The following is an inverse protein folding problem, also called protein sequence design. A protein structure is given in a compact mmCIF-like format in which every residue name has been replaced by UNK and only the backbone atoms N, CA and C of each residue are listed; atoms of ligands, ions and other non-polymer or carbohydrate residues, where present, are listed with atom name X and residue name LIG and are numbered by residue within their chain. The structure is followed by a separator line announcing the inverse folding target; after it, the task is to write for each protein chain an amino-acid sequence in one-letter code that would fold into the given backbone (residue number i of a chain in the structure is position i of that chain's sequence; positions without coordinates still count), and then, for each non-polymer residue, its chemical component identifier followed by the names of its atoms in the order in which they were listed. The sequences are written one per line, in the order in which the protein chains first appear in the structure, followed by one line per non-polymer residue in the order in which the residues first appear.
data_IF_378678620081
#
_entry.id   IF_378678620081
#
_cell.length_a   1.000
_cell.length_b   1.000
_cell.length_c   1.000
_cell.angle_alpha   90.00
_cell.angle_beta   90.00
_cell.angle_gamma   90.00
#
_symmetry.space_group_name_H-M   'P 1'
#
loop_
_entity.id
_entity.type
_entity.pdbx_description
1 polymer ?
#
# COMPACT_ATOMS: atom_id res chain seq x y z
N UNK A 1 -16.85 -12.38 14.95
CA UNK A 1 -17.40 -11.90 13.60
C UNK A 1 -18.04 -10.80 13.45
N UNK A 2 -18.94 -10.64 14.76
CA UNK A 2 -19.42 -9.29 15.52
C UNK A 2 -19.07 -7.68 14.38
N UNK A 3 -17.96 -7.77 14.34
CA UNK A 3 -17.57 -6.37 13.74
C UNK A 3 -17.66 -6.15 12.13
N UNK A 4 -17.83 -7.07 11.36
CA UNK A 4 -17.84 -7.33 10.28
C UNK A 4 -18.47 -6.43 9.29
N UNK A 5 -19.55 -5.77 9.86
CA UNK A 5 -20.11 -4.82 9.07
C UNK A 5 -20.04 -3.16 9.53
N UNK A 6 -19.52 -3.34 10.62
CA UNK A 6 -18.96 -1.84 11.63
C UNK A 6 -18.10 -0.65 10.50
N UNK A 7 -18.40 0.51 10.53
CA UNK A 7 -17.46 1.30 9.92
C UNK A 7 -17.18 2.74 10.65
N UNK A 8 -15.54 2.51 11.24
CA UNK A 8 -15.38 3.70 12.39
C UNK A 8 -14.89 4.66 10.98
N UNK A 9 -14.91 5.86 12.07
CA UNK A 9 -14.66 7.28 11.76
C UNK A 9 -13.87 7.68 12.20
N UNK A 10 -12.28 8.44 12.01
CA UNK A 10 -11.15 8.91 12.78
C UNK A 10 -10.81 10.08 11.78
N UNK A 11 -10.51 10.96 12.59
CA UNK A 11 -9.61 12.05 11.51
C UNK A 11 -10.17 12.72 10.18
N UNK A 12 -11.68 12.56 10.11
CA UNK A 12 -12.52 12.66 9.25
C UNK A 12 -12.26 11.85 7.60
N UNK A 13 -11.58 10.42 8.14
CA UNK A 13 -11.67 9.11 7.13
C UNK A 13 -12.98 8.22 7.71
N UNK A 14 -12.85 6.86 6.94
CA UNK A 14 -14.32 6.43 7.71
C UNK A 14 -13.37 4.79 7.02
N UNK A 15 -13.23 3.77 8.19
CA UNK A 15 -12.47 2.66 7.84
C UNK A 15 -12.87 1.32 8.26
N UNK A 16 -12.67 -0.12 7.96
CA UNK A 16 -13.09 -1.14 8.16
C UNK A 16 -13.27 -1.26 9.50
N UNK A 17 -14.57 -1.16 10.54
CA UNK A 17 -14.32 -1.66 11.94
C UNK A 17 -14.55 -2.69 12.64
N UNK A 18 -14.15 -3.91 11.53
CA UNK A 18 -13.86 -5.09 11.86
C UNK A 18 -12.17 -4.89 12.28
N UNK A 19 -11.33 -4.64 11.68
CA UNK A 19 -10.03 -4.50 11.73
C UNK A 19 -9.50 -3.28 12.51
N UNK A 20 -10.60 -2.54 12.81
CA UNK A 20 -9.84 -1.03 13.22
C UNK A 20 -11.04 -0.90 14.57
N UNK A 21 -10.33 0.06 15.87
CA UNK A 21 -11.30 0.33 16.73
C UNK A 21 -11.06 2.16 17.17
N UNK A 22 -11.15 2.86 17.48
CA UNK A 22 -10.59 3.88 17.51
C UNK A 22 -9.63 3.97 18.68
N UNK A 23 -9.13 3.14 19.89
CA UNK A 23 -7.92 2.66 20.56
C UNK A 23 -7.00 2.11 19.39
N UNK A 24 -6.74 1.51 18.28
CA UNK A 24 -6.05 1.13 17.58
C UNK A 24 -5.76 2.56 16.12
N UNK A 25 -6.43 3.10 16.29
CA UNK A 25 -6.80 4.48 14.74
C UNK A 25 -5.73 5.60 16.43
N UNK A 26 -6.01 5.69 17.65
CA UNK A 26 -5.75 6.80 18.57
C UNK A 26 -4.11 5.68 18.99
N UNK A 27 -3.79 5.04 19.15
CA UNK A 27 -2.47 4.01 19.24
C UNK A 27 -1.73 4.64 17.66
N UNK A 28 -1.83 4.03 16.91
CA UNK A 28 -1.11 4.22 15.57
C UNK A 28 -0.39 5.92 15.40
N UNK A 29 -1.42 7.09 16.19
CA UNK A 29 -0.95 8.27 16.59
C UNK A 29 0.04 8.49 16.94
N UNK A 30 0.00 7.63 18.40
CA UNK A 30 1.11 7.82 19.67
C UNK A 30 1.69 6.59 19.30
N UNK A 31 2.41 5.71 18.38
CA UNK A 31 3.33 4.64 18.68
C UNK A 31 4.48 5.00 18.62
N UNK A 32 5.59 4.31 19.86
CA UNK A 32 6.90 4.67 19.96
C UNK A 32 7.48 4.24 18.43
N UNK A 33 7.89 4.51 17.86
CA UNK A 33 8.93 4.21 16.76
C UNK A 33 9.80 4.32 17.01
N UNK A 34 10.96 2.92 16.33
CA UNK A 34 12.12 2.93 17.01
C UNK A 34 13.00 3.60 15.53
N UNK A 35 14.41 3.93 15.80
CA UNK A 35 15.58 4.22 14.72
C UNK A 35 15.67 3.54 14.11
N UNK A 36 15.22 1.92 14.48
CA UNK A 36 15.70 1.26 13.43
C UNK A 36 14.33 0.33 12.57
N UNK A 37 12.57 0.97 12.82
CA UNK A 37 12.01 0.60 12.23
C UNK A 37 11.72 1.31 10.50
N UNK A 38 10.90 0.56 9.78
CA UNK A 38 10.69 1.08 8.57
C UNK A 38 9.09 0.93 8.06
N UNK A 39 8.94 2.13 8.03
CA UNK A 39 7.64 2.38 7.85
C UNK A 39 7.09 2.40 6.34
N UNK A 40 6.16 1.54 5.72
CA UNK A 40 5.28 0.83 4.49
C UNK A 40 4.11 1.54 4.03
N UNK A 41 4.36 2.91 3.33
CA UNK A 41 2.78 3.16 3.65
C UNK A 41 2.76 3.55 2.28
N UNK A 42 0.86 3.23 1.58
CA UNK A 42 0.52 2.83 0.86
C UNK A 42 -1.09 3.59 0.62
N UNK A 43 -1.51 4.18 -0.27
CA UNK A 43 -3.17 3.86 -0.30
C UNK A 43 -3.48 2.94 -0.70
N UNK A 44 -4.64 2.15 -0.19
CA UNK A 44 -4.95 0.61 -0.94
C UNK A 44 -4.96 0.36 -2.01
N UNK A 45 -4.34 -1.11 -2.02
CA UNK A 45 -4.08 -1.82 -3.57
C UNK A 45 -3.19 -0.86 -3.98
N UNK A 46 -2.44 -0.14 -3.75
CA UNK A 46 -1.35 0.38 -4.52
C UNK A 46 0.05 0.10 -5.12
N UNK A 47 -0.15 -1.54 -4.05
CA UNK A 47 0.84 -2.18 -4.33
C UNK A 47 1.73 -2.64 -2.93
N UNK A 48 0.90 -2.56 -1.97
CA UNK A 48 1.39 -2.78 -0.18
C UNK A 48 2.52 -4.21 -0.06
N UNK A 49 1.59 -5.43 -0.45
CA UNK A 49 1.75 -6.73 -0.60
C UNK A 49 3.14 -6.90 -1.25
N UNK A 50 3.40 -6.72 -2.44
CA UNK A 50 4.69 -6.56 -3.47
C UNK A 50 5.91 -5.63 -2.55
N UNK A 51 5.67 -4.58 -1.97
CA UNK A 51 7.04 -4.32 -1.11
C UNK A 51 7.18 -4.62 0.21
N UNK A 52 5.77 -5.45 0.80
CA UNK A 52 6.20 -6.20 1.95
C UNK A 52 7.17 -7.40 1.86
N UNK A 53 7.14 -8.42 0.47
CA UNK A 53 7.60 -9.19 0.28
C UNK A 53 9.21 -8.78 0.01
N UNK A 54 9.53 -7.43 -1.03
CA UNK A 54 10.68 -7.47 -1.47
C UNK A 54 11.83 -6.72 -0.24
N UNK A 55 10.87 -6.33 0.80
CA UNK A 55 11.53 -5.98 2.00
C UNK A 55 11.64 -7.07 3.06
N UNK A 56 10.75 -8.02 3.07
CA UNK A 56 11.25 -9.26 3.68
C UNK A 56 12.33 -10.07 3.60
N UNK A 57 12.40 -9.88 1.90
CA UNK A 57 13.67 -11.05 1.50
C UNK A 57 14.90 -9.75 1.72
N UNK A 58 15.01 -8.40 1.62
CA UNK A 58 15.92 -7.73 1.52
C UNK A 58 16.36 -7.58 2.95
N UNK A 59 15.85 -7.73 4.55
CA UNK A 59 16.38 -7.73 5.33
C UNK A 59 16.46 -9.04 5.98
N UNK A 60 16.01 -10.02 4.96
CA UNK A 60 16.61 -11.58 5.55
C UNK A 60 17.68 -12.01 4.41
N UNK A 61 18.36 -10.83 3.58
CA UNK A 61 19.83 -11.51 2.75
C UNK A 61 19.90 -12.23 1.71
N UNK A 62 18.06 -12.34 1.17
CA UNK A 62 17.45 -13.14 0.33
C UNK A 62 17.57 -14.44 0.99
N UNK A 63 16.90 -14.41 2.18
CA UNK A 63 16.36 -16.01 2.49
C UNK A 63 14.98 -15.88 2.18
N UNK A 64 14.22 -16.72 1.68
CA UNK A 64 12.62 -16.58 1.45
C UNK A 64 12.32 -17.57 2.67
N UNK A 65 13.06 -18.20 3.53
CA UNK A 65 12.41 -19.51 4.81
C UNK A 65 11.01 -18.15 5.36
N UNK A 66 11.66 -16.72 6.08
CA UNK A 66 10.17 -15.85 6.74
C UNK A 66 9.25 -15.42 5.74
N UNK A 67 9.51 -15.35 4.33
CA UNK A 67 8.53 -15.21 3.10
C UNK A 67 7.58 -16.38 2.54
N UNK A 68 8.06 -17.75 3.32
CA UNK A 68 7.25 -18.84 3.07
C UNK A 68 6.99 -19.71 4.20
N UNK A 69 7.12 -19.28 5.39
CA UNK A 69 6.41 -20.23 6.63
C UNK A 69 5.75 -18.67 7.43
N UNK A 70 5.88 -17.03 7.15
CA UNK A 70 5.33 -16.94 7.97
C UNK A 70 4.48 -15.65 7.33
N UNK A 71 2.98 -15.06 7.38
CA UNK A 71 2.22 -14.60 6.46
C UNK A 71 2.68 -13.11 6.25
N UNK A 72 2.21 -12.46 4.89
CA UNK A 72 2.71 -11.24 5.26
C UNK A 72 2.66 -9.73 5.86
N UNK A 73 0.88 -10.16 6.83
CA UNK A 73 0.20 -9.43 7.46
C UNK A 73 0.95 -9.33 8.93
N UNK A 74 1.80 -10.71 9.14
CA UNK A 74 2.82 -10.68 10.66
C UNK A 74 3.93 -10.54 10.28
N UNK A 75 4.57 -10.66 8.90
CA UNK A 75 5.61 -9.92 8.47
C UNK A 75 6.25 -8.67 8.95
N UNK A 76 5.14 -7.58 8.66
CA UNK A 76 4.96 -6.46 8.15
C UNK A 76 3.51 -5.86 8.72
N UNK A 77 3.36 -5.96 9.85
CA UNK A 77 1.86 -5.62 10.26
C UNK A 77 1.31 -4.47 10.06
N UNK A 78 -0.02 -3.89 9.85
CA UNK A 78 -0.75 -2.81 9.80
C UNK A 78 -0.89 -2.16 11.41
N UNK A 79 -0.04 -1.18 11.16
CA UNK A 79 -0.05 0.03 12.56
C UNK A 79 -1.16 0.43 13.36
N UNK A 80 -2.54 0.81 12.28
CA UNK A 80 -3.84 1.49 12.46
C UNK A 80 -4.69 -0.02 13.13
N UNK A 81 -4.64 -1.53 12.70
CA UNK A 81 -5.12 -2.76 13.16
C UNK A 81 -5.42 -3.22 14.67
N UNK A 82 -6.70 -3.55 14.52
CA UNK A 82 -6.41 -4.30 16.10
C UNK A 82 -5.58 -4.90 16.59
N UNK A 83 -5.02 -5.96 15.75
CA UNK A 83 -4.04 -6.50 16.31
C UNK A 83 -2.74 -6.97 16.55
N UNK A 84 -2.27 -5.64 16.11
CA UNK A 84 -0.85 -5.10 15.20
C UNK A 84 -0.07 -5.33 16.47
N UNK A 85 -0.36 -5.23 18.04
CA UNK A 85 0.49 -5.15 19.28
C UNK A 85 0.80 -6.69 19.27
N UNK A 86 0.29 -7.46 18.89
CA UNK A 86 0.27 -9.18 18.99
C UNK A 86 1.22 -9.23 17.96
N UNK A 87 0.68 -9.05 16.59
CA UNK A 87 1.31 -9.45 15.36
C UNK A 87 2.84 -8.93 15.24
N UNK A 88 3.29 -7.68 16.08
CA UNK A 88 4.88 -6.96 15.97
C UNK A 88 5.45 -7.93 16.66
N UNK A 89 6.34 -9.01 15.74
CA UNK A 89 7.29 -9.61 16.37
C UNK A 89 8.75 -8.41 16.49
N UNK A 90 8.67 -8.64 17.68
CA UNK A 90 10.82 -7.78 18.30
C UNK A 90 11.06 -8.91 18.21
N UNK A 91 11.96 -9.50 16.96
CA UNK A 91 12.95 -10.38 16.77
C UNK A 91 14.88 -9.46 17.30
N UNK A 92 14.82 -8.77 18.00
CA UNK A 92 15.99 -7.95 18.40
C UNK A 92 16.09 -7.29 16.87
N UNK A 93 15.97 -6.75 15.78
CA UNK A 93 16.19 -6.33 14.31
C UNK A 93 15.01 -5.12 14.02
N UNK A 94 15.53 -4.54 12.35
CA UNK A 94 14.51 -3.93 12.13
C UNK A 94 13.11 -4.50 11.81
N UNK A 95 12.09 -3.50 12.42
CA UNK A 95 10.80 -3.77 12.70
C UNK A 95 10.27 -3.49 11.00
N UNK A 96 9.49 -4.20 10.19
CA UNK A 96 8.84 -3.72 8.89
C UNK A 96 6.85 -3.34 9.91
N UNK A 97 6.76 -2.02 9.67
CA UNK A 97 5.46 -1.53 9.91
C UNK A 97 4.86 -1.07 8.41
N UNK A 98 3.71 -1.96 8.35
CA UNK A 98 2.84 -1.13 7.24
C UNK A 98 1.76 0.05 7.94
N UNK A 99 1.09 1.15 6.66
CA UNK A 99 -0.02 2.11 7.27
C UNK A 99 -0.93 2.13 5.64
N UNK A 100 -1.97 2.19 6.14
CA UNK A 100 -2.91 2.90 4.97
C UNK A 100 -3.34 4.17 5.56
N UNK A 101 -2.54 4.97 6.83
CA UNK A 101 -3.33 5.93 7.30
C UNK A 101 -2.79 7.54 6.34
N UNK A 102 -3.50 8.46 6.17
CA UNK A 102 -2.73 9.72 5.53
C UNK A 102 -1.93 9.93 6.56
N UNK A 103 -0.82 11.06 5.71
CA UNK A 103 0.48 11.92 6.55
C UNK A 103 -0.15 12.40 7.85
N UNK A 104 -1.34 13.23 7.69
CA UNK A 104 -1.59 14.73 8.57
C UNK A 104 -2.11 13.34 9.76
N UNK A 105 -2.42 12.07 9.52
CA UNK A 105 -3.14 11.20 10.96
C UNK A 105 -2.01 10.71 11.74
N UNK A 106 -0.56 10.65 10.78
CA UNK A 106 0.61 9.48 11.20
C UNK A 106 1.50 10.94 11.53
N UNK A 107 1.62 11.81 11.46
CA UNK A 107 2.46 13.08 11.59
C UNK A 107 2.70 12.91 13.15
N UNK A 108 2.07 12.89 14.14
CA UNK A 108 2.33 13.23 15.62
C UNK A 108 3.19 12.23 16.04
N UNK A 109 2.87 11.06 15.79
CA UNK A 109 4.22 9.79 15.90
C UNK A 109 5.28 10.23 15.47
N UNK A 110 5.51 10.22 13.63
CA UNK A 110 5.96 10.43 13.04
C UNK A 110 7.04 11.56 13.31
N UNK A 111 6.81 12.84 13.96
CA UNK A 111 7.52 13.56 14.74
C UNK A 111 8.38 13.85 16.23
N UNK A 112 7.54 12.96 16.43
CA UNK A 112 8.30 12.50 17.66
C UNK A 112 10.10 11.36 17.78
N UNK A 113 9.64 10.91 16.56
CA UNK A 113 10.82 9.75 16.39
C UNK A 113 11.86 10.49 16.28
N UNK A 114 13.29 9.54 17.53
CA UNK A 114 14.22 10.16 17.18
C UNK A 114 15.37 9.21 17.30
N UNK A 115 16.14 8.63 16.45
CA UNK A 115 15.90 9.62 14.65
C UNK A 115 15.00 9.50 13.68
N UNK A 116 14.77 10.17 12.80
CA UNK A 116 13.76 10.19 11.59
C UNK A 116 13.46 8.64 11.18
N UNK A 117 12.30 7.88 11.20
CA UNK A 117 12.04 6.56 10.89
C UNK A 117 12.00 6.83 8.98
N UNK A 118 12.40 5.69 8.83
CA UNK A 118 12.61 5.84 7.21
C UNK A 118 11.24 5.26 6.40
N UNK A 119 10.39 6.15 5.58
CA UNK A 119 9.38 5.58 5.41
C UNK A 119 9.49 5.73 3.47
N UNK A 120 8.91 4.56 3.27
CA UNK A 120 8.27 3.84 2.01
C UNK A 120 6.88 4.41 1.78
N UNK A 121 6.96 4.90 0.32
CA UNK A 121 5.61 5.53 -0.41
C UNK A 121 5.49 4.57 -1.32
N UNK A 122 4.33 4.20 -1.54
CA UNK A 122 4.24 3.25 -2.90
C UNK A 122 2.85 3.60 -3.47
N UNK A 123 2.92 4.59 -4.42
CA UNK A 123 2.07 5.14 -5.50
C UNK A 123 1.62 4.06 -6.22
N UNK A 124 0.27 4.06 -6.70
CA UNK A 124 -0.34 3.29 -8.29
C UNK A 124 -0.91 4.36 -9.10
N UNK A 125 -0.89 4.31 -10.41
CA UNK A 125 -2.04 5.19 -11.11
C UNK A 125 -3.65 4.85 -10.23
N UNK A 126 -4.29 6.21 -10.60
CA UNK A 126 -5.61 6.33 -9.59
C UNK A 126 -6.75 5.27 -10.62
N UNK A 127 -6.61 4.78 -11.82
CA UNK A 127 -7.67 4.11 -12.34
C UNK A 127 -7.02 2.85 -12.18
N UNK A 128 -5.93 1.94 -11.80
CA UNK A 128 -5.46 1.08 -10.92
C UNK A 128 -5.91 0.91 -10.08
N UNK A 129 -6.04 1.72 -9.21
CA UNK A 129 -6.47 1.61 -7.98
C UNK A 129 -7.96 1.27 -7.35
N UNK A 130 -8.71 2.12 -8.54
CA UNK A 130 -10.00 1.98 -8.14
C UNK A 130 -10.76 0.78 -8.69
N UNK A 131 -10.00 0.29 -10.11
CA UNK A 131 -10.80 -1.17 -10.80
C UNK A 131 -9.94 -2.08 -9.64
N UNK A 132 -8.91 -1.98 -9.10
CA UNK A 132 -8.63 -2.87 -8.10
C UNK A 132 -9.22 -2.96 -6.59
N UNK A 133 -9.90 -1.76 -6.24
CA UNK A 133 -10.14 -1.62 -4.86
C UNK A 133 -11.64 -1.77 -5.16
N UNK A 134 -12.35 -1.34 -6.21
CA UNK A 134 -13.47 -2.07 -6.29
C UNK A 134 -14.26 -3.56 -6.19
N UNK A 135 -13.08 -4.09 -6.81
CA UNK A 135 -13.02 -5.71 -6.85
C UNK A 135 -12.41 -6.18 -5.31
N UNK A 136 -11.46 -5.05 -4.58
CA UNK A 136 -11.53 -5.96 -3.07
C UNK A 136 -12.53 -5.35 -2.34
N UNK A 137 -13.73 -4.69 -2.09
CA UNK A 137 -14.94 -4.41 -1.96
C UNK A 137 -15.48 -5.57 -2.05
N UNK A 138 -15.78 -6.70 -3.57
CA UNK A 138 -16.32 -7.77 -3.67
C UNK A 138 -15.55 -8.98 -3.11
N UNK A 139 -14.20 -8.73 -2.50
CA UNK A 139 -13.89 -9.90 -2.25
C UNK A 139 -13.76 -9.77 -0.08
N UNK A 140 -13.14 -8.90 0.18
CA UNK A 140 -13.40 -8.70 1.85
C UNK A 140 -14.51 -8.17 2.29
N UNK A 141 -15.07 -9.33 3.23
CA UNK A 141 -16.96 -9.13 4.20
C UNK A 141 -16.34 -8.31 5.02
N UNK A 142 -15.38 -7.26 5.12
CA UNK A 142 -15.48 -6.19 6.08
C UNK A 142 -15.43 -4.75 5.34
N UNK A 143 -15.66 -5.03 4.45
CA UNK A 143 -15.92 -3.79 3.53
C UNK A 143 -17.05 -3.77 2.34
N UNK A 144 -17.95 -2.54 2.51
CA UNK A 144 -19.25 -2.32 1.81
C UNK A 144 -19.76 -2.81 0.62
N UNK A 145 -20.43 -3.75 0.04
CA UNK A 145 -20.36 -3.71 -1.00
C UNK A 145 -20.71 -2.84 -2.18
N UNK A 146 -19.77 -3.29 -3.23
CA UNK A 146 -19.34 -1.42 -4.14
C UNK A 146 -20.73 -1.38 -4.75
N UNK A 147 -21.60 -2.05 -4.97
CA UNK A 147 -22.75 -2.39 -6.25
C UNK A 147 -21.85 -2.06 -7.62
N UNK A 148 -22.76 -1.40 -8.66
CA UNK A 148 -22.15 -1.04 -9.95
C UNK A 148 -20.53 -0.26 -10.10
N UNK A 149 -19.76 -0.80 -10.71
CA UNK A 149 -18.08 0.10 -11.01
C UNK A 149 -18.98 1.56 -11.12
N UNK A 150 -19.38 1.94 -11.48
CA UNK A 150 -19.78 3.42 -12.05
C UNK A 150 -20.27 4.39 -10.95
N UNK A 151 -21.00 3.89 -9.73
CA UNK A 151 -21.27 4.29 -8.44
C UNK A 151 -20.41 4.30 -7.45
N UNK A 152 -19.32 2.94 -7.90
CA UNK A 152 -18.23 2.83 -6.79
C UNK A 152 -16.65 3.71 -7.31
N UNK A 153 -16.80 3.93 -8.49
CA UNK A 153 -15.62 5.07 -9.64
C UNK A 153 -16.81 6.28 -8.93
N UNK A 154 -17.96 7.00 -8.42
CA UNK A 154 -18.17 7.62 -8.12
C UNK A 154 -17.60 8.35 -6.51
N UNK A 155 -17.60 7.47 -5.76
CA UNK A 155 -17.21 6.94 -4.56
C UNK A 155 -15.81 7.87 -4.46
N UNK A 156 -15.51 6.55 -5.10
CA UNK A 156 -13.54 6.65 -5.05
C UNK A 156 -13.18 8.27 -5.25
N UNK A 157 -13.92 8.79 -6.54
CA UNK A 157 -13.58 10.39 -7.08
C UNK A 157 -13.64 11.15 -5.87
N UNK A 158 -14.76 11.26 -5.37
CA UNK A 158 -15.28 11.85 -4.05
C UNK A 158 -14.15 11.68 -2.83
N UNK A 159 -13.41 9.95 -2.38
CA UNK A 159 -12.90 10.41 -2.05
C UNK A 159 -14.07 9.61 0.29
N UNK A 160 -15.10 9.07 -0.79
CA UNK A 160 -16.39 9.03 0.22
C UNK A 160 -16.21 7.20 0.58
N UNK A 161 -14.75 6.16 -0.08
CA UNK A 161 -14.71 4.88 0.06
C UNK A 161 -13.40 4.75 1.40
N UNK A 162 -12.86 4.04 2.13
CA UNK A 162 -12.19 3.65 3.15
C UNK A 162 -11.50 4.23 2.70
N UNK A 163 -10.35 4.73 3.52
CA UNK A 163 -9.14 5.50 3.81
C UNK A 163 -9.26 6.44 2.85
N UNK A 164 -10.61 7.30 2.43
CA UNK A 164 -10.85 8.83 2.11
C UNK A 164 -10.14 8.58 0.93
N UNK A 165 -10.29 9.91 0.45
CA UNK A 165 -9.56 10.20 -1.12
C UNK A 165 -8.09 10.05 -1.53
N UNK A 166 -8.10 9.34 -2.67
CA UNK A 166 -6.82 8.71 -2.77
C UNK A 166 -5.65 10.09 -3.42
N UNK A 167 -6.37 11.33 -3.97
CA UNK A 167 -5.65 12.63 -4.01
C UNK A 167 -5.23 13.01 -2.96
N UNK A 168 -5.95 13.47 -1.98
CA UNK A 168 -5.10 14.05 -0.78
C UNK A 168 -4.54 13.00 0.25
N UNK A 169 -4.73 11.67 -0.27
CA UNK A 169 -3.71 10.86 0.11
C UNK A 169 -2.28 10.51 -0.01
N UNK A 170 -2.20 10.58 -1.27
CA UNK A 170 -1.04 10.76 -2.12
C UNK A 170 -0.27 12.21 -2.22
N UNK A 171 -1.43 13.26 -1.85
CA UNK A 171 -0.41 14.68 -2.10
C UNK A 171 -0.27 14.64 -0.77
N UNK A 172 -0.63 14.17 0.38
CA UNK A 172 -0.06 14.84 1.67
C UNK A 172 0.80 13.74 2.21
N UNK A 173 1.12 12.88 1.57
CA UNK A 173 2.26 11.85 1.66
C UNK A 173 3.34 12.45 0.82
N UNK A 174 3.21 12.81 -0.16
CA UNK A 174 4.49 13.65 -1.20
C UNK A 174 4.17 15.02 -1.26
N UNK A 175 3.70 15.58 -1.03
CA UNK A 175 3.43 16.86 -1.05
C UNK A 175 3.78 17.48 -2.70
N UNK A 176 5.04 18.43 -3.21
CA UNK A 176 5.37 18.26 -4.54
C UNK A 176 6.46 17.49 -5.22
N UNK A 177 6.24 16.50 -4.63
CA UNK A 177 7.69 15.52 -4.94
C UNK A 177 7.11 14.25 -6.14
N UNK A 178 7.78 14.49 -7.22
CA UNK A 178 7.30 13.51 -8.37
C UNK A 178 7.94 12.06 -8.26
N UNK A 179 6.93 10.99 -8.17
CA UNK A 179 7.56 9.48 -8.15
C UNK A 179 8.83 8.85 -8.98
N UNK A 180 9.66 8.21 -7.99
CA UNK A 180 11.22 7.23 -9.51
C UNK A 180 10.28 6.55 -9.59
N UNK A 181 10.05 6.30 -11.37
CA UNK A 181 9.23 5.20 -11.81
C UNK A 181 10.18 3.52 -11.64
N UNK A 182 9.66 2.91 -11.25
CA UNK A 182 10.22 1.34 -11.34
C UNK A 182 10.51 1.03 -13.07
N UNK A 183 11.82 0.55 -13.25
CA UNK A 183 11.83 -0.07 -14.42
C UNK A 183 11.98 -1.33 -14.75
N UNK A 184 12.78 -1.70 -13.65
CA UNK A 184 13.17 -3.32 -13.08
C UNK A 184 12.90 -3.89 -11.28
N UNK A 185 13.11 -4.81 -11.33
CA UNK A 185 13.02 -5.12 -9.58
C UNK A 185 14.23 -4.54 -9.17
N UNK A 186 15.82 -5.55 -9.69
CA UNK A 186 16.92 -5.04 -9.23
C UNK A 186 17.47 -3.78 -9.49
N UNK A 187 16.58 -3.02 -9.72
CA UNK A 187 16.74 -1.66 -9.68
C UNK A 187 16.10 -0.78 -8.95
N UNK A 188 14.87 -1.68 -8.63
CA UNK A 188 14.35 -1.04 -7.38
C UNK A 188 14.96 -1.54 -6.12
N UNK A 189 15.29 -3.01 -5.96
CA UNK A 189 16.14 -3.44 -4.80
C UNK A 189 17.17 -2.57 -4.21
N UNK A 190 18.15 -2.26 -5.19
CA UNK A 190 19.45 -1.22 -5.07
C UNK A 190 19.07 -0.08 -4.94
N UNK A 191 17.95 0.56 -5.07
CA UNK A 191 17.57 2.09 -4.54
C UNK A 191 16.86 1.78 -2.93
N UNK A 192 16.09 0.72 -2.72
CA UNK A 192 15.62 0.57 -1.07
C UNK A 192 16.65 0.25 -0.63
N UNK A 193 18.15 -0.83 -0.92
CA UNK A 193 19.13 -0.56 0.02
C UNK A 193 19.88 0.42 0.00
N UNK A 194 20.02 1.65 -0.88
CA UNK A 194 20.51 2.48 -0.53
C UNK A 194 20.15 3.46 0.42
N UNK A 195 18.79 3.29 0.33
CA UNK A 195 18.33 4.32 1.00
C UNK A 195 18.03 3.87 2.61
N UNK A 196 17.90 2.19 2.88
CA UNK A 196 18.14 1.75 3.92
C UNK A 196 19.39 1.72 4.45
N UNK A 197 20.24 2.03 4.19
CA UNK A 197 21.71 1.33 4.58
C UNK A 197 22.18 0.03 4.30
N UNK A 198 21.62 -0.65 3.04
CA UNK A 198 21.17 -2.15 3.11
C UNK A 198 21.41 -2.64 1.86
N UNK A 199 22.29 -2.79 1.18
CA UNK A 199 22.52 -2.95 -0.43
C UNK A 199 22.60 -4.12 -0.55
N UNK A 200 21.67 -4.61 -1.26
CA UNK A 200 21.34 -5.78 -1.98
C UNK A 200 22.55 -6.86 -2.67
N UNK A 201 22.76 -7.85 -2.08
CA UNK A 201 24.33 -8.92 -2.76
C UNK A 201 23.43 -9.38 -4.25
N UNK A 202 24.30 -9.56 -5.11
CA UNK A 202 24.02 -10.67 -6.42
C UNK A 202 22.60 -11.86 -6.37
N UNK A 203 23.09 -12.10 -4.82
CA UNK A 203 22.42 -13.29 -4.15
C UNK A 203 21.00 -13.39 -3.81
N UNK A 204 20.60 -11.83 -3.21
CA UNK A 204 19.72 -11.09 -2.86
C UNK A 204 18.89 -10.59 -3.85
N UNK A 205 19.59 -10.12 -4.85
CA UNK A 205 19.09 -9.72 -6.22
C UNK A 205 17.80 -10.87 -6.82
N UNK A 206 19.19 -12.34 -6.69
CA UNK A 206 18.38 -13.14 -8.29
C UNK A 206 17.31 -13.87 -6.54
N UNK A 207 17.12 -14.00 -5.55
CA UNK A 207 15.98 -14.52 -4.41
C UNK A 207 14.82 -13.56 -5.05
N UNK A 208 15.06 -12.23 -4.88
CA UNK A 208 14.07 -11.17 -5.02
C UNK A 208 13.45 -11.01 -6.63
N UNK A 209 13.95 -11.59 -7.48
CA UNK A 209 13.51 -12.05 -8.58
C UNK A 209 12.75 -13.17 -9.02
N UNK A 210 12.90 -14.43 -8.05
CA UNK A 210 12.11 -15.46 -8.16
C UNK A 210 10.89 -14.96 -7.44
N UNK A 211 10.90 -14.54 -6.48
CA UNK A 211 10.10 -14.71 -5.50
C UNK A 211 9.15 -13.30 -5.13
N UNK A 212 9.40 -12.35 -5.49
CA UNK A 212 9.06 -10.94 -5.81
C UNK A 212 7.92 -10.82 -7.03
N UNK A 213 8.08 -11.85 -8.12
CA UNK A 213 7.59 -11.76 -9.21
C UNK A 213 5.65 -12.40 -9.13
N UNK A 214 5.19 -11.36 -9.83
CA UNK A 214 3.51 -11.71 -9.38
C UNK A 214 2.97 -13.32 -9.76
N UNK A 215 3.66 -14.53 -10.56
CA UNK A 215 3.32 -15.27 -10.59
C UNK A 215 4.03 -16.02 -8.65
N UNK A 216 4.92 -15.99 -8.43
CA UNK A 216 5.49 -16.61 -7.30
C UNK A 216 4.47 -15.85 -6.22
N UNK A 217 4.16 -15.05 -6.04
CA UNK A 217 3.57 -14.50 -4.62
C UNK A 217 2.04 -14.49 -5.12
N UNK A 218 1.20 -14.88 -6.40
CA UNK A 218 -0.07 -15.38 -7.20
C UNK A 218 -0.09 -16.73 -6.12
N UNK A 219 0.83 -17.48 -6.05
CA UNK A 219 1.08 -19.00 -5.72
C UNK A 219 1.72 -19.14 -4.37
N UNK A 220 2.08 -18.51 -3.55
CA UNK A 220 2.49 -18.39 -2.48
C UNK A 220 1.32 -17.88 -1.11
N UNK A 221 1.16 -19.38 -0.51
CA UNK A 221 0.17 -18.97 0.49
C UNK A 221 0.44 -17.70 1.49
N UNK A 222 1.42 -17.35 2.11
CA UNK A 222 2.08 -16.14 2.69
C UNK A 222 2.15 -14.84 2.25
N UNK A 223 1.34 -14.94 0.99
CA UNK A 223 1.62 -13.74 0.20
C UNK A 223 0.11 -13.39 -0.85
N UNK A 224 -0.83 -14.67 -0.78
CA UNK A 224 -1.53 -14.58 -1.35
C UNK A 224 -3.45 -14.10 -1.04
N UNK A 225 -3.24 -13.97 0.70
CA UNK A 225 -4.14 -14.20 0.88
C UNK A 225 -5.04 -15.64 1.42
N UNK A 226 -5.18 -16.49 0.45
CA UNK A 226 -5.06 -17.59 0.53
C UNK A 226 -5.90 -18.60 2.20
N UNK A 227 -5.13 -17.85 3.14
CA UNK A 227 -4.95 -18.45 4.09
C UNK A 227 -6.53 -17.59 5.25
N UNK A 228 -7.10 -16.52 4.86
CA UNK A 228 -7.59 -15.48 5.64
C UNK A 228 -9.24 -16.36 5.31
N UNK A 229 -9.92 -16.53 6.75
CA UNK A 229 -11.30 -17.18 6.48
C UNK A 229 -11.91 -16.58 5.38
N UNK A 230 -13.00 -17.55 4.88
CA UNK A 230 -14.29 -16.86 3.56
C UNK A 230 -15.08 -16.24 4.72
N UNK A 231 -15.26 -16.29 5.55
CA UNK A 231 -16.09 -15.38 6.26
C UNK A 231 -15.37 -13.73 5.79
N UNK A 232 -14.30 -13.46 6.04
CA UNK A 232 -13.45 -12.31 6.09
C UNK A 232 -13.22 -12.04 4.99
N UNK A 233 -12.68 -13.21 3.86
CA UNK A 233 -12.60 -12.67 2.60
C UNK A 233 -12.56 -14.39 1.78
N UNK A 234 -13.75 -13.71 0.64
CA UNK A 234 -14.51 -15.10 0.17
C UNK A 234 -13.57 -15.31 -1.42
N UNK A 235 -12.79 -16.22 -1.59
CA UNK A 235 -12.28 -16.16 -2.74
C UNK A 235 -13.03 -16.96 -3.82
N UNK A 236 -13.53 -17.25 -3.44
CA UNK A 236 -14.70 -17.96 -4.40
C UNK A 236 -14.93 -16.53 -5.28
N UNK A 237 -15.66 -15.24 -5.15
CA UNK A 237 -15.76 -14.24 -5.79
C UNK A 237 -14.53 -13.19 -6.77
N UNK A 238 -13.22 -13.89 -6.51
CA UNK A 238 -12.13 -13.65 -7.13
C UNK A 238 -10.82 -13.68 -6.47
N UNK A 239 -9.49 -13.20 -6.78
CA UNK A 239 -8.54 -13.63 -5.65
C UNK A 239 -7.83 -12.29 -5.28
N UNK A 240 -7.71 -12.20 -4.46
CA UNK A 240 -6.53 -10.79 -3.91
C UNK A 240 -5.26 -10.40 -5.07
N UNK A 241 -4.51 -11.47 -5.03
CA UNK A 241 -3.38 -11.32 -6.18
C UNK A 241 -4.28 -11.89 -7.39
N UNK A 242 -5.13 -10.89 -8.26
CA UNK A 242 -6.20 -10.62 -9.15
C UNK A 242 -5.63 -10.60 -10.62
N UNK A 243 -4.79 -9.56 -11.04
CA UNK A 243 -3.92 -9.53 -12.31
C UNK A 243 -2.65 -8.62 -12.11
N UNK A 244 -1.61 -9.37 -12.47
CA UNK A 244 -0.21 -8.08 -11.78
C UNK A 244 -0.43 -7.61 -13.02
N UNK A 245 -1.17 -6.47 -13.35
CA UNK A 245 -0.91 -5.97 -14.87
C UNK A 245 -0.91 -4.19 -14.33
N UNK A 246 -0.17 -3.45 -14.99
CA UNK A 246 0.23 -2.08 -14.68
C UNK A 246 -0.38 -1.17 -15.58
N UNK A 247 -1.61 -1.56 -15.92
CA UNK A 247 -2.32 -1.57 -17.12
C UNK A 247 -4.34 -2.19 -16.44
N UNK A 248 -5.41 -1.16 -16.91
CA UNK A 248 -6.50 -1.92 -16.72
C UNK A 248 -6.59 -2.93 -18.21
N UNK A 249 -6.48 -4.48 -17.40
CA UNK A 249 -6.44 -5.18 -18.91
C UNK A 249 -7.65 -4.86 -19.28
N UNK A 250 -8.00 -5.64 -20.87
CA UNK A 250 -9.19 -5.46 -21.42
C UNK A 250 -10.33 -5.04 -20.50
N UNK A 251 -11.00 -6.00 -19.97
CA UNK A 251 -12.34 -5.73 -19.48
C UNK A 251 -12.49 -4.12 -18.04
N UNK A 252 -11.06 -4.18 -17.74
CA UNK A 252 -11.06 -2.82 -16.46
C UNK A 252 -11.07 -2.17 -17.63
N UNK A 253 -10.50 -1.85 -18.60
CA UNK A 253 -10.49 -0.68 -19.84
C UNK A 253 -11.51 -0.48 -20.13
N UNK A 254 -12.60 -1.87 -20.36
CA UNK A 254 -13.88 -1.62 -20.50
C UNK A 254 -14.76 -0.95 -19.72
N UNK A 255 -14.90 -1.09 -18.31
CA UNK A 255 -15.40 -0.34 -17.21
C UNK A 255 -15.50 1.10 -17.37
N UNK A 256 -13.99 1.39 -17.21
CA UNK A 256 -13.28 2.56 -17.49
C UNK A 256 -13.70 3.56 -18.82
N UNK A 257 -14.67 2.48 -19.70
CA UNK A 257 -14.96 3.36 -21.32
C UNK A 257 -16.46 3.18 -20.77
N UNK A 258 -17.05 2.25 -20.23
CA UNK A 258 -18.58 3.04 -20.19
C UNK A 258 -19.01 4.30 -18.82
N UNK A 259 -18.30 4.40 -17.80
CA UNK A 259 -18.41 5.45 -16.98
C UNK A 259 -18.23 6.51 -17.70
N UNK A 260 -18.89 7.68 -17.18
CA UNK A 260 -19.16 8.79 -17.72
C UNK A 260 -17.56 9.98 -18.07
N UNK A 261 -17.68 10.41 -18.84
CA UNK A 261 -16.64 10.99 -19.96
C UNK A 261 -15.75 11.47 -19.23
N UNK A 262 -16.32 12.81 -17.93
CA UNK A 262 -15.58 13.77 -17.22
C UNK A 262 -15.17 13.02 -15.98
N UNK A 263 -15.47 11.50 -15.10
CA UNK A 263 -14.80 11.28 -14.34
C UNK A 263 -13.30 11.00 -14.75
N UNK A 264 -13.51 10.06 -16.29
CA UNK A 264 -12.38 9.58 -16.68
C UNK A 264 -11.33 10.74 -17.10
N UNK A 265 -11.96 12.02 -17.57
CA UNK A 265 -11.10 13.37 -18.07
C UNK A 265 -10.77 13.35 -15.96
N UNK A 266 -11.24 13.93 -15.20
CA UNK A 266 -11.03 14.23 -13.93
C UNK A 266 -10.00 13.55 -13.52
N UNK A 267 -9.65 12.25 -13.68
CA UNK A 267 -8.46 11.28 -13.81
C UNK A 267 -7.27 11.77 -14.85
N UNK A 268 -7.51 11.90 -15.46
CA UNK A 268 -6.74 12.47 -16.16
C UNK A 268 -5.79 13.85 -15.99
N UNK A 269 -6.52 14.83 -15.68
CA UNK A 269 -6.51 16.05 -15.86
C UNK A 269 -5.62 16.10 -14.20
N UNK A 270 -5.90 15.79 -13.35
CA UNK A 270 -5.25 15.31 -11.81
C UNK A 270 -4.36 14.78 -11.93
N UNK A 271 -3.77 13.75 -12.70
CA UNK A 271 -3.21 12.77 -13.08
C UNK A 271 -2.00 13.42 -13.54
N UNK A 272 -2.30 14.62 -14.88
CA UNK A 272 -1.05 15.45 -15.34
C UNK A 272 -0.48 16.58 -14.56
N UNK A 273 -1.65 16.97 -13.47
CA UNK A 273 -1.10 18.02 -12.52
C UNK A 273 -0.17 18.01 -11.44
N UNK A 274 -0.28 16.30 -11.23
CA UNK A 274 0.62 15.51 -10.66
C UNK A 274 2.30 15.59 -11.31
N UNK A 275 2.54 15.32 -12.97
CA UNK A 275 3.46 15.34 -13.81
C UNK A 275 3.86 16.87 -14.47
N UNK A 276 3.03 17.91 -14.38
CA UNK A 276 3.36 18.25 -15.36
C UNK A 276 3.18 20.42 -14.53
N UNK A 277 3.86 20.88 -13.93
CA UNK A 277 4.00 22.44 -13.58
C UNK A 277 5.76 22.56 -13.56
N UNK A 278 6.04 23.47 -13.29
CA UNK A 278 7.86 23.89 -13.11
C UNK A 278 7.72 25.20 -12.62
N UNK A 279 8.85 26.27 -11.95
CA UNK A 279 9.99 25.53 -11.63
C UNK A 279 10.77 25.57 -10.51
N UNK A 280 11.92 25.40 -10.16
CA UNK A 280 12.11 25.41 -8.68
C UNK A 280 12.15 26.63 -7.53
N UNK A 281 11.34 26.25 -6.80
CA UNK A 281 11.54 27.22 -5.29
C UNK A 281 12.57 26.89 -4.01
N UNK A 282 12.61 27.43 -3.67
CA UNK A 282 13.77 27.52 -2.29
C UNK A 282 13.65 26.22 -1.97
N UNK A 283 14.80 25.72 -1.00
CA UNK A 283 14.62 24.04 -0.04
C UNK A 283 14.04 24.38 1.13
N UNK A 284 12.93 24.02 1.80
CA UNK A 284 12.59 23.12 3.42
C UNK A 284 13.50 22.81 3.69
N UNK A 285 14.17 22.95 5.17
CA UNK A 285 14.99 22.28 5.74
C UNK A 285 14.97 20.67 5.99
N UNK A 286 15.31 20.00 5.14
CA UNK A 286 15.42 18.43 5.35
C UNK A 286 14.07 17.40 5.59
N UNK A 287 13.00 17.82 4.71
CA UNK A 287 11.74 17.08 4.84
C UNK A 287 12.24 15.45 4.57
N UNK A 288 11.17 14.61 5.34
CA UNK A 288 11.75 13.33 5.42
C UNK A 288 12.14 12.08 3.90
N UNK A 289 12.80 11.54 4.02
CA UNK A 289 13.28 10.86 2.47
C UNK A 289 12.52 9.82 2.38
N UNK A 290 11.09 10.47 1.82
CA UNK A 290 10.16 9.36 1.32
C UNK A 290 10.54 8.87 -0.64
N UNK A 291 11.20 8.20 -0.18
CA UNK A 291 11.03 6.88 -1.60
C UNK A 291 9.95 6.62 -2.00
N UNK A 292 9.60 7.12 -3.20
CA UNK A 292 8.16 7.40 -3.77
C UNK A 292 8.25 6.34 -4.79
N UNK A 293 7.67 5.03 -4.97
CA UNK A 293 7.11 4.22 -5.64
C UNK A 293 6.07 4.39 -6.67
N UNK A 294 6.17 3.86 -7.88
CA UNK A 294 5.42 3.46 -8.80
C UNK A 294 5.33 2.14 -9.55
N UNK A 295 5.02 1.20 -8.88
CA UNK A 295 4.85 -0.34 -9.98
C UNK A 295 4.26 0.24 -10.99
N UNK A 296 4.66 -0.34 -12.17
CA UNK A 296 4.10 -0.59 -13.51
C UNK A 296 5.01 -1.87 -13.53
N UNK A 297 4.37 -3.09 -13.99
CA UNK A 297 4.99 -4.23 -14.90
C UNK A 297 5.81 -3.82 -15.97
N UNK A 298 6.53 -4.44 -16.55
CA UNK A 298 6.77 -3.91 -18.14
C UNK A 298 5.59 -4.35 -18.82
N UNK A 299 5.28 -3.66 -20.24
CA UNK A 299 4.73 -3.31 -21.30
C UNK A 299 5.63 -4.74 -22.17
N UNK A 300 4.42 -5.61 -22.19
CA UNK A 300 4.03 -6.54 -23.16
C UNK A 300 3.32 -5.59 -24.31
#
# INVERSE_FOLDING_TARGET
MERLGVTETFAGISLPGHLHTKESLHFATTFPFRDTDVLIVTYPKSGTTWMQEILTLLFSDGDAGPARTIPNWERAPWLEQTYFKEALRDTGGPRLITSHLPARVLAPALQRARPKVPVIYVARNPRDVAVSFYHFHRLAKFLPEPGSFDAFLGRFLEGSVQYGSWFEHVKGWLGQRHPARVQDLPGAARRLGAFLGRAPSPETLRSLERHCSFAAMRDNAMANYSLIPREIMDHSRGRFMRKGEGRPGRRGAQLLRGSPLDAVKSMATCGRAVSACAPPAPRPPRAPLTVKWIWQPPMM
#
